data_IF_699518075901
#
_entry.id   IF_699518075901
#
_cell.length_a   1.000
_cell.length_b   1.000
_cell.length_c   1.000
_cell.angle_alpha   90.00
_cell.angle_beta   90.00
_cell.angle_gamma   90.00
#
_symmetry.space_group_name_H-M   'P 1'
#
loop_
_entity.id
_entity.type
_entity.pdbx_description
1 polymer ?
#
# COMPACT_ATOMS: atom_id res chain seq x y z
N UNK A 1 -1.38 -15.89 0.02
CA UNK A 1 -0.46 -15.58 1.51
C UNK A 1 -0.72 -14.16 2.02
N UNK A 2 -0.79 -14.83 3.68
CA UNK A 2 -0.81 -13.66 4.77
C UNK A 2 0.13 -13.57 5.60
N UNK A 3 0.51 -12.32 5.24
CA UNK A 3 1.97 -11.84 6.11
C UNK A 3 1.44 -10.35 6.80
N UNK A 4 1.52 -10.40 8.21
CA UNK A 4 1.89 -9.09 8.89
C UNK A 4 2.52 -7.92 8.28
N UNK A 5 2.36 -6.77 8.41
CA UNK A 5 3.10 -5.69 7.82
C UNK A 5 2.82 -4.42 8.28
N UNK A 6 4.00 -3.70 8.68
CA UNK A 6 3.84 -2.58 8.85
C UNK A 6 3.50 -1.29 8.11
N UNK A 7 3.28 -0.41 8.37
CA UNK A 7 3.11 0.89 7.67
C UNK A 7 4.70 1.69 8.22
N UNK A 8 5.43 1.82 7.20
CA UNK A 8 6.80 2.69 7.21
C UNK A 8 6.37 4.26 7.24
N UNK A 9 5.59 4.24 6.27
CA UNK A 9 5.31 5.80 5.72
C UNK A 9 4.78 6.18 5.25
N UNK A 10 3.79 7.20 5.59
CA UNK A 10 2.53 7.78 4.40
C UNK A 10 3.33 8.71 3.31
N UNK A 11 3.75 8.72 2.53
CA UNK A 11 4.40 9.47 1.57
C UNK A 11 3.56 10.49 0.80
N UNK A 12 2.57 10.05 0.44
CA UNK A 12 1.82 10.63 -0.50
C UNK A 12 0.33 10.50 -0.22
N UNK A 13 -0.81 11.82 -0.57
CA UNK A 13 -2.06 11.92 -0.42
C UNK A 13 -2.60 12.37 -1.38
N UNK A 14 -3.51 11.30 -1.92
CA UNK A 14 -3.53 11.52 -2.98
C UNK A 14 -5.30 11.67 -3.77
N UNK A 15 -6.17 12.40 -4.65
CA UNK A 15 -7.36 12.77 -4.85
C UNK A 15 -7.45 11.12 -6.04
N UNK A 16 -8.29 10.32 -5.40
CA UNK A 16 -9.30 9.63 -5.71
C UNK A 16 -9.26 9.44 -7.18
N UNK A 17 -9.70 10.61 -8.05
CA UNK A 17 -10.41 10.77 -8.86
C UNK A 17 -9.13 10.97 -9.95
N UNK A 18 -8.73 11.75 -9.58
CA UNK A 18 -7.60 12.67 -10.23
C UNK A 18 -6.21 12.21 -10.81
N UNK A 19 -6.00 11.34 -9.15
CA UNK A 19 -4.61 10.93 -9.06
C UNK A 19 -3.51 11.62 -8.67
N UNK A 20 -3.98 13.29 -8.54
CA UNK A 20 -3.16 14.40 -8.48
C UNK A 20 -2.80 14.25 -6.71
N UNK A 21 -1.52 14.75 -6.23
CA UNK A 21 -1.22 14.90 -4.97
C UNK A 21 -2.00 15.92 -4.12
N UNK A 22 -2.54 15.58 -2.82
CA UNK A 22 -3.38 16.95 -2.25
C UNK A 22 -2.27 17.18 -1.27
N UNK A 23 -1.75 16.30 -0.72
CA UNK A 23 -0.16 16.62 0.51
C UNK A 23 0.54 15.44 0.22
N UNK A 24 2.25 16.51 0.47
CA UNK A 24 3.04 15.32 1.17
C UNK A 24 3.06 15.05 2.49
N UNK A 25 3.67 13.83 3.06
CA UNK A 25 3.69 13.25 4.37
C UNK A 25 2.16 13.67 4.83
N UNK A 26 1.28 12.94 4.77
CA UNK A 26 -0.12 13.25 5.54
C UNK A 26 0.27 12.81 7.03
N UNK A 27 -0.30 13.35 8.34
CA UNK A 27 0.08 12.61 9.41
C UNK A 27 -1.09 11.06 10.00
N UNK A 28 -2.18 11.24 8.92
CA UNK A 28 -3.15 10.24 9.00
C UNK A 28 -4.23 10.15 7.55
N UNK A 29 -4.62 8.78 7.71
CA UNK A 29 -5.65 9.05 6.54
C UNK A 29 -6.83 8.42 6.84
N UNK A 30 -7.96 8.62 6.08
CA UNK A 30 -9.36 8.88 6.70
C UNK A 30 -9.81 7.82 5.48
N UNK A 31 -10.67 7.41 5.78
CA UNK A 31 -12.07 6.51 5.01
C UNK A 31 -12.29 7.46 3.67
N UNK A 32 -11.72 6.36 2.29
CA UNK A 32 -12.15 6.57 1.32
C UNK A 32 -10.85 7.92 0.43
N UNK A 33 -10.05 7.65 1.58
CA UNK A 33 -8.93 8.41 1.47
C UNK A 33 -7.66 7.77 -0.23
N UNK A 34 -7.01 8.15 -0.61
CA UNK A 34 -6.46 7.28 -1.38
C UNK A 34 -4.59 8.05 -1.19
N UNK A 35 -3.68 7.14 -1.03
CA UNK A 35 -2.60 7.59 -0.96
C UNK A 35 -1.47 6.54 -1.41
N UNK A 36 -0.28 7.08 -1.46
CA UNK A 36 1.31 6.54 -1.60
C UNK A 36 1.82 6.09 -0.21
N UNK A 37 2.11 4.89 0.19
CA UNK A 37 2.73 4.02 1.70
C UNK A 37 3.62 3.47 0.93
N UNK A 38 4.76 3.79 1.95
CA UNK A 38 5.73 2.08 2.11
C UNK A 38 5.10 1.94 3.21
N UNK A 39 5.29 0.32 3.16
CA UNK A 39 4.65 -1.09 3.54
C UNK A 39 6.20 -1.78 3.67
N UNK A 40 6.19 -2.58 5.10
CA UNK A 40 7.33 -3.58 5.25
C UNK A 40 6.70 -4.56 5.56
N UNK A 41 6.97 -6.20 4.81
CA UNK A 41 6.28 -7.28 5.33
C UNK A 41 7.01 -7.64 6.59
N UNK A 42 6.76 -8.14 8.00
CA UNK A 42 7.31 -8.89 8.79
C UNK A 42 7.97 -10.30 8.29
N UNK A 43 7.73 -10.84 7.36
CA UNK A 43 8.56 -12.23 6.96
C UNK A 43 8.74 -11.86 5.82
N UNK A 44 9.46 -12.88 5.19
CA UNK A 44 9.41 -12.82 3.16
C UNK A 44 8.35 -13.05 2.92
N UNK A 45 8.23 -12.05 1.93
CA UNK A 45 6.76 -12.50 0.85
C UNK A 45 7.11 -11.96 -0.29
N UNK A 46 6.52 -13.12 -0.88
CA UNK A 46 7.15 -13.04 -2.62
C UNK A 46 5.56 -12.07 -3.27
N UNK A 47 6.14 -10.75 -4.01
CA UNK A 47 5.04 -9.82 -4.25
C UNK A 47 6.13 -9.26 -5.25
N UNK A 48 4.91 -8.86 -6.56
CA UNK A 48 6.08 -8.48 -7.58
C UNK A 48 4.87 -6.75 -8.13
N UNK A 49 5.67 -5.73 -9.14
CA UNK A 49 5.25 -4.81 -9.21
C UNK A 49 3.59 -5.19 -10.04
N UNK A 50 2.11 -4.41 -10.11
CA UNK A 50 1.79 -4.70 -10.77
C UNK A 50 1.35 -4.50 -12.09
N UNK A 51 2.65 -3.84 -12.72
CA UNK A 51 2.53 -3.04 -14.14
C UNK A 51 2.87 -4.61 -14.82
N UNK A 52 3.95 -5.45 -13.84
CA UNK A 52 4.77 -6.39 -14.45
C UNK A 52 3.48 -7.66 -14.50
N UNK A 53 3.14 -8.26 -13.18
CA UNK A 53 2.50 -8.63 -12.29
C UNK A 53 1.16 -8.85 -11.63
N UNK A 54 0.54 -8.20 -12.90
CA UNK A 54 -1.04 -8.03 -11.54
C UNK A 54 -1.65 -8.73 -10.88
N UNK A 55 -1.31 -10.21 -11.40
CA UNK A 55 -1.56 -11.40 -10.19
C UNK A 55 -1.33 -11.62 -8.42
N UNK A 56 0.54 -10.96 -9.02
CA UNK A 56 1.02 -10.89 -7.26
C UNK A 56 1.15 -9.63 -6.79
N UNK A 57 0.53 -8.59 -7.59
CA UNK A 57 0.94 -6.91 -7.20
C UNK A 57 -0.43 -5.81 -6.29
N UNK A 58 -1.51 -7.10 -6.60
CA UNK A 58 -2.89 -6.60 -5.51
C UNK A 58 -2.92 -7.30 -4.32
N UNK A 59 -2.84 -6.38 -3.46
CA UNK A 59 -3.52 -6.93 -2.20
C UNK A 59 -4.58 -6.55 -1.60
N UNK A 60 -5.13 -7.30 -0.24
CA UNK A 60 -5.91 -6.58 0.75
C UNK A 60 -4.99 -6.13 1.90
N UNK A 61 -5.15 -4.94 2.93
CA UNK A 61 -5.14 -5.30 4.07
C UNK A 61 -6.26 -5.60 5.09
N UNK A 62 -5.83 -6.30 5.64
CA UNK A 62 -6.89 -6.56 6.84
C UNK A 62 -6.63 -6.15 8.20
N UNK A 63 -7.74 -5.84 9.20
CA UNK A 63 -7.68 -5.82 10.24
C UNK A 63 -9.13 -6.01 11.08
N UNK A 64 -8.77 -6.88 12.34
CA UNK A 64 -10.22 -7.65 12.92
C UNK A 64 -10.99 -8.30 11.53
N UNK A 65 -10.65 -9.16 10.87
CA UNK A 65 -11.62 -9.80 10.03
C UNK A 65 -12.22 -8.93 9.26
N UNK A 66 -11.72 -7.39 8.52
CA UNK A 66 -12.66 -6.73 8.24
C UNK A 66 -11.35 -5.86 7.13
N UNK A 67 -11.68 -5.84 5.70
CA UNK A 67 -10.81 -4.97 4.81
C UNK A 67 -10.56 -3.62 5.03
N UNK A 68 -9.48 -3.35 5.70
CA UNK A 68 -9.48 -1.75 5.63
C UNK A 68 -8.98 -1.16 4.71
N UNK A 69 -7.92 -1.41 3.95
CA UNK A 69 -8.11 -1.15 2.62
C UNK A 69 -7.66 -2.38 1.69
N UNK A 70 -7.17 -1.93 -0.13
CA UNK A 70 -6.82 -2.36 -1.28
C UNK A 70 -5.89 -1.83 -1.49
N UNK A 71 -4.62 -2.60 -2.11
CA UNK A 71 -3.80 -1.08 -2.79
C UNK A 71 -2.64 -2.14 -3.90
N UNK A 72 -2.48 -1.29 -4.89
CA UNK A 72 -1.41 -1.86 -5.84
C UNK A 72 -0.65 -1.93 -5.51
N UNK A 73 0.68 -2.93 -5.90
CA UNK A 73 2.21 -2.06 -5.80
C UNK A 73 2.74 -1.50 -6.76
N UNK A 74 3.25 -0.37 -6.88
CA UNK A 74 3.81 0.62 -8.05
C UNK A 74 5.46 0.35 -7.72
N UNK A 75 6.12 -0.23 -6.79
CA UNK A 75 7.48 -0.05 -6.78
C UNK A 75 8.04 -1.08 -5.36
N UNK A 76 9.01 -1.65 -5.59
CA UNK A 76 9.56 -2.64 -5.10
C UNK A 76 11.01 -2.66 -4.32
N UNK A 77 11.24 -2.36 -3.41
CA UNK A 77 12.97 -2.30 -2.66
C UNK A 77 12.87 -3.61 -1.91
N UNK A 78 13.88 -4.46 -2.50
CA UNK A 78 15.09 -5.58 -1.58
C UNK A 78 15.50 -5.29 -0.62
N UNK A 79 15.37 -4.73 0.79
CA UNK A 79 16.26 -4.69 1.53
C UNK A 79 17.17 -6.19 1.90
N UNK A 80 18.30 -6.26 1.90
CA UNK A 80 19.41 -7.21 1.71
C UNK A 80 19.09 -7.87 3.31
#
# INVERSE_FOLDING_TARGET
>A
AQVAAKFIELSKKLDQKTGAVIEDNPKFLKKNESAIIKLQPIKKLCIEKYSEFPELGRFAVRDMGRTSCVGIVKDLETGE
#
